data_IF_557215909177
#
_entry.id   IF_557215909177
#
_cell.length_a   1.000
_cell.length_b   1.000
_cell.length_c   1.000
_cell.angle_alpha   90.00
_cell.angle_beta   90.00
_cell.angle_gamma   90.00
#
_symmetry.space_group_name_H-M   'P 1'
#
loop_
_entity.id
_entity.type
_entity.pdbx_description
1 polymer ?
#
# COMPACT_ATOMS: atom_id res chain seq x y z
N UNK A 1 -4.09 -11.62 28.58
CA UNK A 1 -4.86 -12.27 27.00
C UNK A 1 -4.72 -11.40 25.83
N UNK A 2 -4.42 -10.03 25.73
CA UNK A 2 -4.48 -9.66 24.77
C UNK A 2 -3.20 -9.68 23.72
N UNK A 3 -2.03 -9.82 24.97
CA UNK A 3 -0.93 -10.30 23.78
C UNK A 3 -0.86 -11.76 23.19
N UNK A 4 -1.46 -12.51 24.17
CA UNK A 4 -1.10 -14.07 23.09
C UNK A 4 -2.78 -14.12 22.21
N UNK A 5 -3.43 -12.96 21.65
CA UNK A 5 -4.57 -13.18 21.09
C UNK A 5 -3.06 -12.34 19.20
N UNK A 6 -2.56 -11.32 19.96
CA UNK A 6 -1.40 -10.88 19.05
C UNK A 6 -0.58 -12.21 18.02
N UNK A 7 -0.03 -12.48 19.64
CA UNK A 7 1.16 -13.71 18.65
C UNK A 7 0.66 -14.78 18.28
N UNK A 8 -0.74 -15.23 18.25
CA UNK A 8 -1.67 -16.06 17.28
C UNK A 8 -2.09 -15.33 16.34
N UNK A 9 -2.25 -14.38 16.36
CA UNK A 9 -2.74 -13.68 14.76
C UNK A 9 -1.46 -13.33 14.06
N UNK A 10 -0.84 -13.31 14.28
CA UNK A 10 0.69 -12.63 13.63
C UNK A 10 1.10 -13.36 12.49
N UNK A 11 1.14 -14.74 12.79
CA UNK A 11 0.91 -15.43 11.24
C UNK A 11 0.03 -15.57 10.69
N UNK A 12 -0.91 -15.24 10.48
CA UNK A 12 -1.97 -14.90 9.75
C UNK A 12 -2.22 -14.01 8.88
N UNK A 13 -1.59 -12.64 9.47
CA UNK A 13 -1.69 -11.19 9.42
C UNK A 13 -0.56 -10.69 8.45
N UNK A 14 0.72 -11.88 8.79
CA UNK A 14 1.61 -11.91 7.66
C UNK A 14 1.49 -12.27 5.99
N UNK A 15 0.62 -13.47 6.29
CA UNK A 15 0.64 -14.31 4.94
C UNK A 15 -1.00 -13.07 4.18
N UNK A 16 -1.56 -12.70 5.30
CA UNK A 16 -2.76 -11.85 4.70
C UNK A 16 -1.78 -10.59 3.81
N UNK A 17 -1.21 -10.14 4.58
CA UNK A 17 -0.04 -9.11 3.86
C UNK A 17 0.47 -9.39 2.71
N UNK A 18 1.38 -10.49 2.82
CA UNK A 18 2.05 -10.74 1.56
C UNK A 18 0.68 -11.22 0.34
N UNK A 19 0.03 -11.88 0.22
CA UNK A 19 -1.34 -12.04 -0.46
C UNK A 19 -1.57 -10.96 -1.27
N UNK A 20 -1.73 -9.68 -0.22
CA UNK A 20 -2.87 -8.77 -0.42
C UNK A 20 -1.82 -8.12 -1.79
N UNK A 21 -0.18 -7.95 -1.22
CA UNK A 21 1.06 -7.64 -1.81
C UNK A 21 0.94 -8.18 -3.57
N UNK A 22 0.89 -9.56 -3.07
CA UNK A 22 1.12 -9.74 -4.71
C UNK A 22 0.03 -10.35 -5.15
N UNK A 23 -1.21 -9.84 -5.20
CA UNK A 23 -2.39 -9.40 -6.01
C UNK A 23 -2.14 -7.99 -6.57
N UNK A 24 -1.71 -6.92 -5.57
CA UNK A 24 -1.86 -6.04 -6.08
C UNK A 24 -0.24 -5.41 -7.21
N UNK A 25 0.97 -6.38 -7.16
CA UNK A 25 1.76 -6.88 -7.98
C UNK A 25 1.16 -7.11 -9.35
N UNK A 26 0.39 -8.62 -9.67
CA UNK A 26 0.00 -8.68 -10.50
C UNK A 26 -0.96 -7.98 -11.12
N UNK A 27 -1.71 -7.20 -10.49
CA UNK A 27 -2.59 -5.74 -10.96
C UNK A 27 -1.89 -5.06 -11.82
N UNK A 28 -0.72 -4.08 -11.49
CA UNK A 28 -0.03 -3.79 -11.91
C UNK A 28 0.97 -4.45 -12.83
N UNK A 29 1.68 -5.42 -13.18
CA UNK A 29 1.53 -5.82 -14.45
C UNK A 29 0.74 -6.51 -15.41
N UNK A 30 -0.53 -6.68 -15.03
CA UNK A 30 -1.87 -6.71 -16.09
C UNK A 30 -1.83 -4.98 -16.63
N UNK A 31 -1.83 -4.38 -15.98
CA UNK A 31 -1.55 -2.85 -16.17
C UNK A 31 -1.10 -2.30 -17.19
N UNK A 32 0.04 -2.75 -17.30
CA UNK A 32 1.41 -2.51 -18.39
C UNK A 32 0.81 -2.94 -20.01
N UNK A 33 0.07 -3.80 -19.91
CA UNK A 33 -0.57 -4.30 -21.33
C UNK A 33 -1.84 -3.56 -21.37
N UNK A 34 -2.67 -4.01 -20.34
CA UNK A 34 -4.35 -2.85 -19.96
C UNK A 34 -4.63 -2.05 -19.59
N UNK A 35 -4.71 -0.61 -20.48
CA UNK A 35 -4.90 0.83 -20.34
C UNK A 35 -6.48 0.70 -19.17
N UNK A 36 -7.43 -0.20 -18.94
CA UNK A 36 -8.28 -0.15 -18.30
C UNK A 36 -7.85 -0.03 -17.18
N UNK A 37 -7.44 -1.45 -16.71
CA UNK A 37 -6.51 -1.65 -14.91
C UNK A 37 -5.49 -0.69 -14.73
N UNK A 38 -4.84 -0.36 -15.40
CA UNK A 38 -3.72 1.03 -15.13
C UNK A 38 -4.49 2.67 -14.54
N UNK A 39 -5.78 2.29 -15.46
CA UNK A 39 -6.55 3.53 -15.03
C UNK A 39 -7.24 3.48 -13.58
N UNK A 40 -7.88 2.50 -13.42
CA UNK A 40 -8.49 2.08 -11.94
C UNK A 40 -7.62 2.07 -11.02
N UNK A 41 -5.76 1.31 -11.55
CA UNK A 41 -4.97 1.27 -10.60
C UNK A 41 -4.31 2.92 -9.88
N UNK A 42 -4.08 3.58 -11.12
CA UNK A 42 -3.59 5.10 -10.89
C UNK A 42 -4.96 5.78 -9.87
N UNK A 43 -5.99 5.47 -10.61
CA UNK A 43 -7.70 6.50 -9.97
C UNK A 43 -7.34 5.98 -7.91
N UNK A 44 -7.27 5.21 -8.17
CA UNK A 44 -7.66 4.36 -6.61
C UNK A 44 -6.01 4.79 -5.99
N UNK A 45 -5.12 4.60 -6.63
CA UNK A 45 -3.64 5.93 -5.84
C UNK A 45 -3.99 7.26 -5.22
N UNK A 46 -4.33 7.73 -6.84
CA UNK A 46 -4.75 9.21 -6.55
C UNK A 46 -5.90 9.37 -5.34
N UNK A 47 -6.91 8.42 -5.11
CA UNK A 47 -7.81 8.62 -4.30
C UNK A 47 -7.44 7.99 -2.87
N UNK A 48 -6.04 7.45 -2.91
CA UNK A 48 -5.64 7.25 -1.75
C UNK A 48 -6.13 5.88 -1.11
N UNK A 49 -6.94 5.32 -1.90
CA UNK A 49 -7.78 4.09 -1.63
C UNK A 49 -7.40 2.56 -2.41
N UNK A 50 -6.34 2.55 -3.35
CA UNK A 50 -5.17 1.59 -3.49
C UNK A 50 -5.24 0.19 -2.52
N UNK A 51 -4.31 -0.99 -3.10
CA UNK A 51 -3.98 -1.65 -2.25
C UNK A 51 -3.04 -1.30 -1.26
N UNK A 52 -2.08 -1.00 -2.00
CA UNK A 52 -0.30 0.08 -1.44
C UNK A 52 -0.99 0.93 -0.57
N UNK A 53 -1.37 1.86 -0.60
CA UNK A 53 -2.26 2.89 0.34
C UNK A 53 -3.07 2.55 1.44
N UNK A 54 -3.65 1.41 1.49
CA UNK A 54 -4.50 0.45 2.28
C UNK A 54 -3.10 -0.19 3.45
N UNK A 55 -2.40 -1.04 2.78
CA UNK A 55 -0.88 -1.68 3.61
C UNK A 55 -0.28 -0.97 4.15
N UNK A 56 -0.09 0.24 3.41
CA UNK A 56 0.85 1.24 4.45
C UNK A 56 0.70 1.87 5.17
N UNK A 57 -0.81 1.67 5.24
CA UNK A 57 -1.79 2.65 6.47
C UNK A 57 -1.89 1.47 7.58
N UNK A 58 -2.50 0.32 7.21
CA UNK A 58 -2.25 -1.09 7.89
C UNK A 58 -0.51 -1.19 9.02
N UNK A 59 0.44 -0.85 7.78
CA UNK A 59 1.40 -0.64 8.51
C UNK A 59 1.91 0.18 9.12
N UNK A 60 1.38 1.74 9.47
CA UNK A 60 1.19 2.98 10.01
C UNK A 60 0.40 2.79 11.46
N UNK A 61 -0.19 1.89 10.73
CA UNK A 61 -1.34 1.99 12.00
C UNK A 61 -1.19 0.65 13.58
N UNK A 62 -0.06 -0.48 12.96
CA UNK A 62 0.64 -0.99 13.62
C UNK A 62 1.48 -1.02 14.23
N UNK A 63 2.57 -0.02 13.46
CA UNK A 63 3.58 0.76 14.58
C UNK A 63 3.04 1.46 15.44
N UNK A 64 1.65 2.53 14.95
CA UNK A 64 1.92 3.45 16.26
C UNK A 64 1.09 3.04 17.53
N UNK A 65 -0.06 1.64 17.10
CA UNK A 65 -0.66 1.07 18.30
C UNK A 65 0.39 0.05 19.41
N UNK A 66 1.60 -0.43 18.57
CA UNK A 66 2.82 -1.05 19.48
C UNK A 66 3.43 -0.24 20.04
N UNK A 67 3.70 1.60 19.61
CA UNK A 67 3.94 2.30 20.52
C UNK A 67 3.36 2.81 21.71
N UNK A 68 2.03 2.77 21.67
CA UNK A 68 0.59 2.85 22.62
C UNK A 68 1.06 2.10 23.35
N UNK A 69 1.03 0.81 23.13
CA UNK A 69 1.47 -0.35 24.21
C UNK A 69 2.19 -1.20 25.02
N UNK A 70 3.62 -0.07 24.14
CA UNK A 70 4.53 -0.49 24.49
C UNK A 70 4.87 0.82 25.78
N UNK A 71 4.21 1.97 25.93
CA UNK A 71 4.20 2.95 26.81
C UNK A 71 3.10 2.56 27.95
N UNK A 72 2.06 2.15 27.27
CA UNK A 72 1.05 2.12 28.89
C UNK A 72 0.83 0.58 29.13
N UNK A 73 1.91 -0.36 28.77
CA UNK A 73 1.90 -1.34 29.53
C UNK A 73 2.49 -1.82 30.92
N UNK A 74 3.47 -1.00 31.02
CA UNK A 74 3.89 -1.05 32.25
C UNK A 74 2.97 -0.23 33.59
N UNK A 75 2.18 0.80 33.02
CA UNK A 75 1.76 1.89 33.87
C UNK A 75 0.34 0.54 34.23
N UNK A 76 -0.01 0.13 33.52
CA UNK A 76 -1.26 -0.85 33.32
C UNK A 76 -1.23 -2.21 34.48
N UNK A 77 -0.13 -2.93 34.28
CA UNK A 77 0.23 -4.08 34.85
C UNK A 77 1.04 -3.94 35.99
N UNK A 78 1.19 -2.72 36.26
CA UNK A 78 1.69 -2.42 37.49
C UNK A 78 0.60 -1.60 38.45
N UNK A 79 -0.72 -1.62 38.01
CA UNK A 79 -1.87 -0.89 38.26
C UNK A 79 -1.35 0.65 39.36
N UNK A 80 -0.74 1.51 38.21
CA UNK A 80 -0.22 2.42 38.90
C UNK A 80 -1.43 3.06 38.47
N UNK A 81 -1.54 4.40 38.95
CA UNK A 81 -2.57 5.60 39.37
C UNK A 81 -2.27 6.33 38.00
N UNK A 82 -3.68 6.13 37.78
CA UNK A 82 -4.31 6.82 35.99
C UNK A 82 -3.13 8.48 35.90
N UNK A 83 -3.23 9.28 37.32
CA UNK A 83 -3.15 10.68 37.44
C UNK A 83 -1.24 10.70 37.13
N UNK A 84 -0.34 9.51 36.67
CA UNK A 84 0.72 9.98 36.31
C UNK A 84 0.69 9.49 35.15
N UNK A 85 0.10 9.36 34.43
CA UNK A 85 0.33 9.39 32.98
C UNK A 85 0.08 10.73 32.13
N UNK A 86 0.61 11.47 31.86
CA UNK A 86 0.37 12.75 31.11
C UNK A 86 -0.38 12.51 29.56
N UNK A 87 -1.72 12.52 30.13
CA UNK A 87 -2.51 12.57 29.01
C UNK A 87 -2.82 13.69 28.46
N UNK A 88 -2.12 14.98 28.63
CA UNK A 88 -1.81 15.42 27.15
C UNK A 88 -1.35 15.52 26.13
N UNK A 89 -0.04 14.55 26.22
CA UNK A 89 0.51 13.99 25.01
C UNK A 89 -0.04 12.56 24.25
N UNK A 90 -1.28 12.52 24.91
CA UNK A 90 -1.96 11.36 24.23
C UNK A 90 -2.86 11.26 23.55
N UNK A 91 -2.26 12.09 21.73
CA UNK A 91 -3.04 12.91 20.93
C UNK A 91 -3.46 12.02 19.47
N UNK A 92 -4.26 12.22 19.26
CA UNK A 92 -4.45 11.59 17.81
C UNK A 92 -3.40 11.93 16.32
N UNK A 93 -3.09 11.03 16.16
CA UNK A 93 -2.23 11.02 14.96
C UNK A 93 -2.95 10.76 13.65
N UNK A 94 -2.36 11.38 12.44
CA UNK A 94 -3.35 11.61 11.28
C UNK A 94 -1.90 10.71 10.17
N UNK A 95 -2.49 9.92 9.92
CA UNK A 95 -1.61 9.11 8.40
C UNK A 95 -1.28 9.78 7.28
N UNK A 96 -0.27 10.18 6.70
CA UNK A 96 0.16 10.54 5.48
C UNK A 96 0.48 10.49 4.73
N UNK A 97 -0.18 9.63 3.75
CA UNK A 97 0.56 9.09 2.56
C UNK A 97 0.89 10.02 1.71
N UNK A 98 2.34 9.71 1.29
CA UNK A 98 3.43 10.38 0.25
C UNK A 98 3.58 10.08 -0.63
N UNK A 99 2.97 9.29 -0.96
CA UNK A 99 3.21 8.51 -2.20
C UNK A 99 3.06 9.23 -3.43
N UNK A 100 3.93 9.68 -4.47
CA UNK A 100 3.54 10.62 -5.63
C UNK A 100 3.14 9.64 -6.53
N UNK A 101 2.37 10.23 -7.70
CA UNK A 101 2.24 9.02 -8.63
C UNK A 101 3.58 10.11 -9.83
N UNK A 102 4.42 8.64 -10.31
CA UNK A 102 5.18 9.53 -11.70
C UNK A 102 4.08 9.18 -12.80
N UNK A 103 4.06 10.37 -13.71
CA UNK A 103 3.13 9.76 -14.51
C UNK A 103 4.26 9.24 -15.97
N UNK A 104 5.36 9.36 -15.83
CA UNK A 104 6.25 9.06 -16.69
C UNK A 104 6.48 7.41 -16.37
N UNK A 105 6.41 6.94 -15.20
CA UNK A 105 5.97 5.89 -15.21
C UNK A 105 4.81 5.11 -15.52
N UNK A 106 3.17 5.39 -15.19
CA UNK A 106 2.26 5.60 -15.93
C UNK A 106 2.41 5.22 -17.59
N UNK A 107 2.89 5.94 -18.00
CA UNK A 107 2.64 5.94 -19.62
C UNK A 107 4.08 5.55 -20.02
N UNK A 108 4.63 5.23 -19.40
CA UNK A 108 6.11 4.52 -20.45
C UNK A 108 5.69 3.11 -20.92
N UNK A 109 4.98 2.28 -20.06
CA UNK A 109 4.69 1.13 -20.71
C UNK A 109 4.03 0.95 -22.32
N UNK A 110 3.03 2.14 -22.42
CA UNK A 110 2.58 2.14 -23.55
C UNK A 110 2.74 3.11 -24.26
N UNK A 111 3.72 3.96 -24.24
CA UNK A 111 4.66 4.27 -25.36
C UNK A 111 5.34 3.23 -25.97
N UNK A 112 5.55 2.60 -25.27
CA UNK A 112 6.78 1.42 -25.80
C UNK A 112 5.82 0.55 -26.73
N UNK A 113 4.68 0.01 -26.15
CA UNK A 113 3.68 -0.62 -26.73
C UNK A 113 3.29 -0.41 -28.21
N UNK A 114 2.70 0.97 -28.43
CA UNK A 114 2.36 2.15 -29.50
C UNK A 114 3.40 2.12 -30.48
N UNK A 115 4.87 2.95 -29.80
CA UNK A 115 5.98 2.53 -30.69
C UNK A 115 6.23 1.30 -31.66
N UNK A 116 6.26 -0.12 -30.71
CA UNK A 116 5.96 -1.55 -31.31
C UNK A 116 5.16 -1.52 -32.33
N UNK A 117 4.35 -1.32 -32.04
CA UNK A 117 2.83 -1.67 -33.03
C UNK A 117 2.68 -0.94 -34.47
N UNK A 118 3.83 0.50 -33.93
CA UNK A 118 3.91 1.55 -35.16
C UNK A 118 4.91 1.07 -36.22
N UNK A 119 6.03 0.39 -35.61
CA UNK A 119 7.37 -0.21 -36.20
C UNK A 119 6.65 -1.34 -37.05
N UNK A 120 5.74 -2.44 -36.32
CA UNK A 120 5.59 -3.41 -36.85
C UNK A 120 4.36 -2.81 -38.16
N UNK A 121 3.87 -1.90 -38.09
CA UNK A 121 2.78 -1.45 -38.93
C UNK A 121 3.22 -0.93 -40.09
N UNK A 122 4.40 -0.37 -40.24
CA UNK A 122 5.21 0.42 -40.91
C UNK A 122 6.46 -0.81 -41.96
N UNK A 123 6.60 -1.59 -41.19
CA UNK A 123 7.16 -2.89 -41.91
C UNK A 123 6.58 -3.64 -42.83
N UNK A 124 4.76 -3.72 -42.32
CA UNK A 124 4.10 -4.69 -43.47
C UNK A 124 3.50 -3.45 -44.34
N UNK A 125 3.59 -2.40 -44.14
CA UNK A 125 2.91 -1.25 -45.40
C UNK A 125 4.42 -1.49 -46.55
N UNK A 126 5.71 -1.22 -45.63
CA UNK A 126 6.41 -1.19 -46.97
C UNK A 126 6.89 -2.47 -47.77
N UNK A 127 6.23 -3.49 -46.86
CA UNK A 127 6.10 -5.05 -48.15
C UNK A 127 5.02 -5.16 -48.67
N UNK A 128 3.94 -4.21 -48.83
CA UNK A 128 2.59 -4.18 -49.44
C UNK A 128 2.83 -3.22 -50.74
N UNK A 129 3.53 -2.28 -50.59
CA UNK A 129 3.93 -1.28 -51.67
C UNK A 129 5.05 -1.79 -52.19
#
# INVERSE_FOLDING_TARGET
MQHMADVESAGSSKQFQAKMQSRNDAAIYLGYLLPNIQTQLVQSQIAKTGMENQLNYAQGLKNFHEKQRLYFYPYIFENANANIVDWAKQTVKIYNDLQKINLFIVFFPYLILISLLLILSQIKFRKLC
#
